data_IF_998045656080
#
_entry.id   IF_998045656080
#
_cell.length_a   1.000
_cell.length_b   1.000
_cell.length_c   1.000
_cell.angle_alpha   90.00
_cell.angle_beta   90.00
_cell.angle_gamma   90.00
#
_symmetry.space_group_name_H-M   'P 1'
#
loop_
_entity.id
_entity.type
_entity.pdbx_description
1 polymer ?
#
# COMPACT_ATOMS: atom_id res chain seq x y z
N UNK A 1 -14.85 8.32 -30.51
CA UNK A 1 -14.10 9.63 -30.31
C UNK A 1 -14.96 10.62 -30.31
N UNK A 2 -15.68 11.17 -31.28
CA UNK A 2 -16.69 11.83 -31.46
C UNK A 2 -17.83 11.97 -30.05
N UNK A 3 -18.42 11.26 -29.41
CA UNK A 3 -19.31 11.08 -28.29
C UNK A 3 -19.05 11.70 -27.32
N UNK A 4 -17.13 10.61 -26.76
CA UNK A 4 -16.62 11.51 -25.83
C UNK A 4 -16.50 13.08 -25.65
N UNK A 5 -15.88 13.79 -27.10
CA UNK A 5 -15.64 15.03 -26.59
C UNK A 5 -16.99 16.11 -27.09
N UNK A 6 -18.11 15.17 -27.13
CA UNK A 6 -19.17 15.60 -27.17
C UNK A 6 -19.64 15.66 -25.76
N UNK A 7 -19.94 14.73 -24.95
CA UNK A 7 -20.09 14.39 -23.52
C UNK A 7 -19.15 15.79 -22.77
N UNK A 8 -17.79 15.32 -22.56
CA UNK A 8 -17.10 16.53 -22.23
C UNK A 8 -17.41 17.82 -22.33
N UNK A 9 -17.41 18.57 -23.54
CA UNK A 9 -18.09 19.81 -23.54
C UNK A 9 -19.49 19.89 -23.08
N UNK A 10 -20.53 19.04 -23.05
CA UNK A 10 -21.79 19.03 -22.52
C UNK A 10 -21.39 18.76 -20.56
N UNK A 11 -20.58 18.17 -20.38
CA UNK A 11 -20.25 18.63 -18.83
C UNK A 11 -19.38 19.69 -18.55
N UNK A 12 -18.23 20.18 -19.56
CA UNK A 12 -17.78 21.39 -19.01
C UNK A 12 -18.87 22.47 -19.24
N UNK A 13 -19.67 22.96 -20.17
CA UNK A 13 -20.99 23.44 -20.26
C UNK A 13 -21.77 24.02 -18.98
N UNK A 14 -22.40 22.55 -18.71
CA UNK A 14 -23.21 22.25 -17.67
C UNK A 14 -22.62 22.74 -16.17
N UNK A 15 -21.43 22.07 -15.83
CA UNK A 15 -20.84 22.86 -14.62
C UNK A 15 -20.12 24.30 -14.80
N UNK A 16 -20.12 24.61 -15.71
CA UNK A 16 -19.15 26.02 -15.87
C UNK A 16 -17.97 25.82 -15.33
N UNK A 17 -17.02 25.24 -16.16
CA UNK A 17 -16.03 24.72 -15.61
C UNK A 17 -15.11 26.00 -16.40
N UNK A 18 -13.98 26.13 -15.85
CA UNK A 18 -12.94 27.37 -16.62
C UNK A 18 -12.19 26.56 -17.94
N UNK A 19 -12.17 27.12 -19.02
CA UNK A 19 -12.34 26.91 -20.47
C UNK A 19 -10.19 26.28 -20.39
N UNK A 20 -9.74 27.47 -19.52
CA UNK A 20 -8.48 27.63 -19.47
C UNK A 20 -7.85 26.58 -18.58
N UNK A 21 -8.87 26.12 -17.58
CA UNK A 21 -8.00 24.85 -17.01
C UNK A 21 -8.45 23.72 -17.69
N UNK A 22 -9.65 23.60 -17.86
CA UNK A 22 -9.57 22.20 -19.18
C UNK A 22 -8.95 22.11 -19.97
N UNK A 23 -8.34 23.28 -20.97
CA UNK A 23 -7.57 22.89 -22.08
C UNK A 23 -5.61 22.79 -21.16
N UNK A 24 -5.48 23.40 -20.62
CA UNK A 24 -4.29 22.77 -19.43
C UNK A 24 -4.28 21.44 -19.16
N UNK A 25 -5.06 21.16 -18.53
CA UNK A 25 -5.54 19.27 -18.26
C UNK A 25 -5.64 18.17 -19.23
N UNK A 26 -5.64 19.32 -20.44
CA UNK A 26 -5.95 17.97 -21.41
C UNK A 26 -7.44 17.23 -21.87
N UNK A 27 -7.32 16.33 -23.06
CA UNK A 27 -8.57 15.78 -23.34
C UNK A 27 -8.57 14.78 -22.58
N UNK A 28 -7.72 13.94 -22.52
CA UNK A 28 -7.11 12.71 -21.94
C UNK A 28 -7.79 12.62 -20.91
N UNK A 29 -6.97 13.79 -19.74
CA UNK A 29 -7.64 13.31 -18.36
C UNK A 29 -9.22 13.68 -17.98
N UNK A 30 -9.48 14.83 -19.00
CA UNK A 30 -11.08 14.55 -18.94
C UNK A 30 -11.86 13.97 -19.53
N UNK A 31 -11.48 13.05 -20.30
CA UNK A 31 -12.64 11.81 -20.53
C UNK A 31 -12.25 11.41 -19.67
N UNK A 32 -11.17 11.10 -18.42
CA UNK A 32 -11.66 10.24 -17.51
C UNK A 32 -12.18 10.52 -16.26
N UNK A 33 -12.29 11.76 -15.94
CA UNK A 33 -12.77 12.71 -14.85
C UNK A 33 -14.49 13.38 -15.30
N UNK A 34 -14.92 12.82 -16.75
CA UNK A 34 -16.23 13.23 -17.02
C UNK A 34 -17.12 12.69 -16.66
N UNK A 35 -16.81 11.24 -16.59
CA UNK A 35 -17.75 9.75 -16.45
C UNK A 35 -18.09 9.74 -14.47
N UNK A 36 -17.34 10.78 -13.79
CA UNK A 36 -17.45 10.67 -12.27
C UNK A 36 -18.05 12.22 -11.71
N UNK A 37 -17.58 13.45 -12.64
CA UNK A 37 -17.82 14.73 -12.12
C UNK A 37 -19.19 15.05 -12.40
N UNK A 38 -19.63 15.90 -11.20
CA UNK A 38 -20.89 16.32 -10.90
C UNK A 38 -20.80 17.75 -10.10
N UNK A 39 -21.58 18.56 -10.12
CA UNK A 39 -21.62 20.12 -10.12
C UNK A 39 -20.95 19.85 -8.37
N UNK A 40 -20.80 19.11 -7.38
CA UNK A 40 -20.57 19.23 -5.93
C UNK A 40 -19.27 18.41 -5.73
N UNK A 41 -18.60 17.89 -6.84
CA UNK A 41 -17.18 17.49 -7.03
C UNK A 41 -16.22 18.03 -8.02
N UNK A 42 -17.34 18.74 -8.62
CA UNK A 42 -16.32 19.70 -9.61
C UNK A 42 -14.98 20.10 -9.34
N UNK A 43 -15.19 20.91 -8.42
CA UNK A 43 -13.79 21.83 -7.88
C UNK A 43 -12.41 20.72 -7.51
N UNK A 44 -12.95 19.79 -6.71
CA UNK A 44 -12.15 18.80 -6.15
C UNK A 44 -11.54 17.53 -7.22
N UNK A 45 -12.22 17.05 -8.68
CA UNK A 45 -11.71 16.18 -9.57
C UNK A 45 -10.42 17.32 -10.30
N UNK A 46 -11.23 18.61 -10.53
CA UNK A 46 -10.31 19.33 -11.66
C UNK A 46 -8.92 19.15 -10.40
N UNK A 47 -8.85 19.69 -9.13
CA UNK A 47 -7.46 19.86 -8.63
C UNK A 47 -6.74 18.33 -8.63
N UNK A 48 -7.62 17.20 -8.01
CA UNK A 48 -6.63 16.19 -8.34
C UNK A 48 -6.19 16.02 -9.76
N UNK A 49 -7.17 15.96 -10.42
CA UNK A 49 -6.19 15.39 -11.77
C UNK A 49 -4.85 16.74 -12.34
N UNK A 50 -5.10 18.04 -11.99
CA UNK A 50 -3.74 18.92 -12.05
C UNK A 50 -2.78 18.01 -11.42
N UNK A 51 -2.59 17.21 -10.26
CA UNK A 51 -1.88 16.76 -9.65
C UNK A 51 -1.51 15.71 -9.64
N UNK A 52 -2.53 14.82 -10.34
CA UNK A 52 -2.18 12.51 -10.57
C UNK A 52 -1.68 13.01 -11.71
N UNK A 53 -0.97 11.88 -12.42
CA UNK A 53 -0.63 11.13 -13.64
C UNK A 53 -2.12 10.94 -13.86
N UNK A 54 -2.22 10.64 -15.59
CA UNK A 54 -3.34 10.36 -16.56
C UNK A 54 -3.61 8.92 -15.61
N UNK A 55 -2.79 8.30 -15.43
CA UNK A 55 -2.81 6.03 -14.97
C UNK A 55 -3.40 6.29 -13.75
N UNK A 56 -2.82 7.18 -12.54
CA UNK A 56 -3.44 7.65 -11.47
C UNK A 56 -4.77 7.96 -11.35
N UNK A 57 -4.80 8.84 -12.18
CA UNK A 57 -6.65 9.70 -12.37
C UNK A 57 -7.42 8.53 -13.09
N UNK A 58 -7.26 7.48 -13.71
CA UNK A 58 -8.01 6.71 -14.14
C UNK A 58 -8.18 5.54 -13.35
N UNK A 59 -7.53 5.18 -12.45
CA UNK A 59 -7.58 4.11 -11.54
C UNK A 59 -8.14 5.04 -10.58
N UNK A 60 -8.33 6.02 -10.21
CA UNK A 60 -9.42 6.72 -9.09
C UNK A 60 -10.29 7.08 -9.40
N UNK A 61 -10.97 7.05 -11.05
CA UNK A 61 -12.41 7.00 -11.46
C UNK A 61 -12.37 6.04 -11.42
N UNK A 62 -12.02 4.92 -11.92
CA UNK A 62 -12.12 3.61 -12.22
C UNK A 62 -13.08 3.03 -10.47
N UNK A 63 -12.75 3.06 -9.08
CA UNK A 63 -12.67 3.03 -8.33
C UNK A 63 -13.82 3.69 -7.51
N UNK A 64 -13.99 5.03 -8.01
CA UNK A 64 -15.46 5.70 -7.61
C UNK A 64 -16.37 5.00 -8.18
N UNK A 65 -16.33 4.94 -10.14
CA UNK A 65 -17.17 4.40 -10.54
C UNK A 65 -18.02 2.69 -10.43
N UNK A 66 -16.59 2.12 -9.36
CA UNK A 66 -16.78 0.62 -9.11
C UNK A 66 -17.59 0.69 -7.28
N UNK A 67 -17.85 1.94 -6.65
CA UNK A 67 -18.18 2.37 -5.22
C UNK A 67 -19.62 3.37 -5.39
N UNK A 68 -19.91 3.19 -6.06
CA UNK A 68 -21.48 3.96 -6.10
C UNK A 68 -22.34 4.05 -4.76
N UNK A 69 -21.40 4.31 -3.92
CA UNK A 69 -21.66 4.72 -2.53
C UNK A 69 -21.19 5.94 -1.80
N UNK A 70 -22.12 6.58 -1.74
CA UNK A 70 -21.98 8.09 -1.41
C UNK A 70 -20.71 8.27 0.29
N UNK A 71 -20.26 7.65 0.41
CA UNK A 71 -19.62 7.92 1.66
C UNK A 71 -18.12 7.15 1.29
N UNK A 72 -17.75 6.30 0.51
CA UNK A 72 -16.66 5.10 0.78
C UNK A 72 -15.29 6.64 0.29
N UNK A 73 -14.79 6.71 0.82
CA UNK A 73 -13.07 7.47 1.41
C UNK A 73 -12.32 6.65 0.49
N UNK A 74 -12.05 7.16 -0.83
CA UNK A 74 -11.01 6.43 -1.76
C UNK A 74 -9.37 6.27 -0.50
N UNK A 75 -8.96 4.97 -1.05
CA UNK A 75 -7.66 4.89 -0.69
C UNK A 75 -6.87 6.16 -0.67
N UNK A 76 -6.02 6.22 0.39
CA UNK A 76 -4.80 7.23 -0.20
C UNK A 76 -3.96 6.20 -0.26
N UNK A 77 -3.37 6.17 -2.13
CA UNK A 77 -2.44 5.48 -2.87
C UNK A 77 -1.32 6.32 -2.44
N UNK A 78 0.17 5.58 -1.98
CA UNK A 78 1.23 5.98 -1.54
C UNK A 78 2.16 5.27 -2.65
N UNK A 79 2.81 6.20 -3.47
CA UNK A 79 4.08 5.63 -4.76
C UNK A 79 5.47 5.72 -3.45
N UNK A 80 6.05 4.29 -3.25
CA UNK A 80 7.14 3.70 -3.11
C UNK A 80 7.70 3.63 -4.59
N UNK A 81 9.04 4.10 -4.34
CA UNK A 81 10.19 3.68 -5.78
C UNK A 81 11.05 3.73 -5.55
N UNK A 82 12.06 2.21 -4.88
CA UNK A 82 13.53 2.06 -5.47
C UNK A 82 13.88 1.44 -6.30
N UNK A 83 15.38 2.29 -6.30
CA UNK A 83 16.51 1.66 -7.35
C UNK A 83 17.13 0.79 -7.25
N UNK A 84 17.46 -0.51 -7.47
CA UNK A 84 18.05 -1.63 -7.43
C UNK A 84 18.79 -2.01 -8.44
N UNK A 85 19.87 -2.48 -8.54
CA UNK A 85 20.19 -3.48 -9.56
C UNK A 85 19.84 -4.42 -10.38
N UNK A 86 19.96 -5.03 -11.48
CA UNK A 86 19.52 -5.92 -12.06
C UNK A 86 19.27 -7.71 -11.00
N UNK A 87 20.08 -7.88 -10.43
CA UNK A 87 20.57 -9.37 -9.85
C UNK A 87 18.92 -9.22 -8.33
N UNK A 88 19.21 -7.88 -7.63
CA UNK A 88 18.25 -7.31 -7.08
C UNK A 88 16.54 -7.44 -7.15
N UNK A 89 17.20 -6.71 -8.42
CA UNK A 89 15.51 -7.41 -9.11
C UNK A 89 14.70 -8.41 -9.41
N UNK A 90 15.63 -9.09 -10.08
CA UNK A 90 15.39 -10.48 -10.31
C UNK A 90 15.03 -11.51 -8.68
N UNK A 91 15.48 -10.93 -8.37
CA UNK A 91 15.50 -11.73 -6.76
C UNK A 91 14.13 -11.28 -6.11
N UNK A 92 13.68 -9.60 -5.77
CA UNK A 92 12.51 -9.34 -5.37
C UNK A 92 11.33 -9.65 -6.37
N UNK A 93 11.75 -9.65 -7.42
CA UNK A 93 10.56 -9.78 -8.71
C UNK A 93 9.88 -11.70 -8.63
N UNK A 94 11.04 -12.41 -7.89
CA UNK A 94 10.71 -14.17 -7.95
C UNK A 94 9.89 -14.10 -6.19
N UNK A 95 10.39 -13.26 -5.51
CA UNK A 95 9.97 -13.14 -4.00
C UNK A 95 8.49 -13.30 -4.16
N UNK A 96 7.74 -11.73 -5.04
CA UNK A 96 6.78 -11.23 -5.30
C UNK A 96 5.96 -12.73 -6.25
N UNK A 97 6.66 -13.48 -7.01
CA UNK A 97 6.07 -14.22 -7.14
C UNK A 97 5.38 -15.46 -6.96
N UNK A 98 6.36 -15.77 -5.47
CA UNK A 98 6.09 -16.84 -4.62
C UNK A 98 4.69 -16.49 -3.79
N UNK A 99 4.97 -15.12 -3.47
CA UNK A 99 4.10 -14.38 -2.70
C UNK A 99 2.81 -14.01 -3.14
N UNK A 100 2.53 -13.82 -4.24
CA UNK A 100 0.94 -13.97 -4.83
C UNK A 100 0.33 -15.40 -5.34
N UNK A 101 1.54 -16.58 -5.12
CA UNK A 101 0.81 -17.67 -5.42
C UNK A 101 0.38 -17.92 -3.69
N UNK A 102 0.90 -17.94 -3.12
CA UNK A 102 0.71 -18.06 -1.31
C UNK A 102 -0.54 -17.65 -1.32
N UNK A 103 -0.93 -15.61 -1.78
CA UNK A 103 -1.87 -15.56 -1.19
C UNK A 103 -3.00 -15.09 -2.63
N UNK A 104 -3.57 -15.94 -3.26
CA UNK A 104 -4.00 -16.42 -4.24
C UNK A 104 -4.73 -14.82 -4.86
N UNK A 105 -3.52 -14.03 -5.06
CA UNK A 105 -3.77 -12.79 -5.34
C UNK A 105 -2.98 -12.54 -7.08
N UNK A 106 -3.32 -11.39 -7.60
CA UNK A 106 -2.69 -11.17 -8.77
C UNK A 106 -1.64 -9.88 -8.43
N UNK A 107 -1.93 -9.37 -7.04
CA UNK A 107 -1.71 -7.49 -7.44
C UNK A 107 -0.33 -7.88 -6.11
N UNK A 108 0.97 -7.17 -6.81
CA UNK A 108 1.71 -7.01 -6.17
C UNK A 108 2.00 -6.31 -4.99
N UNK A 109 0.94 -5.33 -4.48
CA UNK A 109 0.90 -4.58 -3.46
C UNK A 109 0.17 -5.44 -2.28
N UNK A 110 -0.63 -6.48 -2.33
CA UNK A 110 -0.66 -7.83 -1.18
C UNK A 110 0.26 -8.50 -1.21
N UNK A 111 1.04 -9.02 -2.20
CA UNK A 111 2.54 -10.01 -1.87
C UNK A 111 3.23 -9.05 -1.43
N UNK A 112 3.97 -7.96 -1.33
CA UNK A 112 4.65 -7.31 -1.04
C UNK A 112 4.39 -7.28 0.91
N UNK A 113 2.75 -6.63 0.41
CA UNK A 113 2.31 -6.42 1.95
C UNK A 113 2.60 -7.61 2.76
N UNK A 114 2.23 -9.39 2.22
CA UNK A 114 2.77 -10.32 3.10
C UNK A 114 3.71 -10.65 3.02
N UNK A 115 5.32 -10.19 2.35
CA UNK A 115 6.33 -10.45 2.37
C UNK A 115 7.03 -10.22 4.01
N UNK A 116 6.54 -8.64 3.83
CA UNK A 116 6.84 -7.73 4.84
C UNK A 116 6.64 -7.74 6.64
N UNK A 117 5.00 -8.57 6.43
CA UNK A 117 4.33 -9.01 7.34
C UNK A 117 5.13 -9.84 7.84
N UNK A 118 5.27 -11.12 6.92
CA UNK A 118 6.28 -12.33 7.51
C UNK A 118 7.68 -12.06 7.96
N UNK A 119 8.40 -10.87 7.55
CA UNK A 119 9.84 -10.89 7.71
C UNK A 119 9.60 -10.09 9.52
N UNK A 120 8.44 -9.39 9.38
CA UNK A 120 8.51 -8.46 10.39
C UNK A 120 8.28 -9.66 11.68
N UNK A 121 7.06 -10.71 11.69
CA UNK A 121 6.66 -11.51 12.50
C UNK A 121 7.95 -12.71 12.63
N UNK A 122 8.90 -12.89 11.82
CA UNK A 122 10.69 -13.52 12.56
C UNK A 122 11.00 -12.81 12.60
N UNK A 123 11.41 -11.85 12.54
CA UNK A 123 12.37 -10.78 13.68
C UNK A 123 11.29 -10.32 14.75
N UNK A 124 10.07 -11.02 15.36
CA UNK A 124 9.57 -10.31 17.01
C UNK A 124 9.01 -9.24 16.79
N UNK A 125 9.13 -8.36 15.51
CA UNK A 125 8.18 -7.34 15.51
C UNK A 125 7.15 -7.48 15.25
N UNK A 126 6.42 -6.82 16.00
CA UNK A 126 4.97 -6.65 15.83
C UNK A 126 5.04 -5.55 14.73
N UNK A 127 4.54 -5.42 13.34
CA UNK A 127 3.53 -4.37 12.98
C UNK A 127 3.23 -3.28 13.56
N UNK A 128 3.42 -2.15 13.91
CA UNK A 128 2.36 -1.44 14.40
C UNK A 128 0.76 -1.99 13.64
N UNK A 129 0.27 -2.32 14.14
CA UNK A 129 -1.07 -2.45 13.90
C UNK A 129 -1.63 -1.62 13.64
N UNK A 130 -2.27 -1.02 12.67
CA UNK A 130 -4.06 -0.71 12.89
C UNK A 130 -4.63 -1.22 14.13
N UNK A 131 -5.42 -0.43 14.64
CA UNK A 131 -6.40 -1.02 16.16
C UNK A 131 -7.25 -1.64 15.16
N UNK A 132 -7.82 -3.04 16.15
CA UNK A 132 -8.53 -3.86 15.46
C UNK A 132 -10.13 -3.54 14.83
N UNK A 133 -10.20 -1.98 15.53
CA UNK A 133 -11.41 -1.42 15.17
C UNK A 133 -10.88 -1.25 13.34
N UNK A 134 -9.44 -0.51 13.10
CA UNK A 134 -9.45 -0.60 11.29
C UNK A 134 -9.11 -1.58 10.75
N UNK A 135 -8.43 -2.88 11.39
CA UNK A 135 -8.39 -4.00 10.52
C UNK A 135 -9.97 -4.58 10.09
N UNK A 136 -10.57 -4.08 10.94
CA UNK A 136 -12.23 -4.87 10.87
C UNK A 136 -12.62 -3.78 9.83
N UNK A 137 -12.62 -2.54 10.26
CA UNK A 137 -13.38 -1.55 8.87
C UNK A 137 -12.60 -2.05 7.51
N UNK A 138 -11.14 -2.31 7.35
CA UNK A 138 -10.24 -2.13 6.50
C UNK A 138 -11.09 -3.91 5.38
N UNK A 139 -11.46 -4.74 6.35
CA UNK A 139 -12.24 -6.34 5.76
C UNK A 139 -13.64 -5.83 5.29
N UNK A 140 -14.39 -5.12 6.29
CA UNK A 140 -15.54 -4.96 5.86
C UNK A 140 -15.65 -3.89 4.73
N UNK A 141 -14.70 -3.15 4.62
CA UNK A 141 -14.58 -2.55 3.30
C UNK A 141 -13.86 -2.85 1.76
N UNK A 142 -13.18 -3.88 1.90
CA UNK A 142 -12.46 -4.51 0.70
C UNK A 142 -13.48 -5.91 0.58
N UNK A 143 -13.86 -6.17 1.25
CA UNK A 143 -14.86 -7.78 1.17
C UNK A 143 -16.36 -7.55 1.45
N UNK A 144 -16.75 -6.29 1.48
CA UNK A 144 -18.10 -5.80 1.33
C UNK A 144 -19.27 -6.78 2.36
N UNK A 145 -18.31 -7.18 3.46
CA UNK A 145 -19.16 -7.91 4.93
C UNK A 145 -19.05 -7.15 5.86
N UNK A 146 -20.36 -7.44 7.01
CA UNK A 146 -20.54 -6.54 8.04
C UNK A 146 -19.77 -8.25 9.24
N UNK A 147 -18.78 -7.25 10.08
CA UNK A 147 -18.04 -8.18 11.07
C UNK A 147 -18.66 -7.82 12.18
N UNK A 148 -19.59 -8.98 12.59
CA UNK A 148 -20.30 -8.72 14.17
C UNK A 148 -18.47 -9.75 15.04
N UNK A 149 -18.31 -8.53 16.12
CA UNK A 149 -17.07 -9.81 16.94
C UNK A 149 -17.44 -9.27 18.39
N UNK A 150 -17.91 -10.03 19.23
CA UNK A 150 -18.01 -10.03 20.80
C UNK A 150 -16.92 -9.99 21.57
N UNK A 151 -16.50 -8.97 22.26
CA UNK A 151 -15.27 -9.09 23.25
C UNK A 151 -15.48 -10.02 24.13
N UNK A 152 -15.02 -11.36 24.03
CA UNK A 152 -14.94 -12.02 24.94
C UNK A 152 -13.94 -11.32 26.16
N UNK A 153 -14.89 -11.09 27.47
CA UNK A 153 -14.25 -10.63 28.83
C UNK A 153 -13.41 -11.84 29.19
N UNK A 154 -12.39 -11.46 29.73
CA UNK A 154 -11.64 -12.97 30.17
C UNK A 154 -11.80 -12.66 31.51
N UNK A 155 -12.26 -13.69 31.91
CA UNK A 155 -12.59 -14.43 32.91
C UNK A 155 -11.88 -14.43 33.77
N UNK A 156 -11.87 -13.35 35.27
CA UNK A 156 -11.35 -12.87 36.23
C UNK A 156 -9.80 -13.70 36.66
N UNK A 157 -9.57 -14.81 35.94
CA UNK A 157 -8.69 -16.26 36.75
C UNK A 157 -8.30 -15.86 35.44
N UNK A 158 -7.66 -15.16 34.26
CA UNK A 158 -7.13 -15.34 32.76
C UNK A 158 -6.30 -13.74 32.77
N UNK A 159 -6.73 -13.10 33.83
CA UNK A 159 -5.66 -11.16 33.79
C UNK A 159 -4.70 -11.33 34.25
N UNK A 160 -4.28 -12.30 34.96
CA UNK A 160 -2.78 -12.91 35.94
C UNK A 160 -1.74 -13.34 34.56
N UNK A 161 -2.46 -14.52 33.74
CA UNK A 161 -1.30 -14.82 32.70
C UNK A 161 -1.04 -13.60 31.59
N UNK A 162 -2.67 -13.02 31.35
CA UNK A 162 -2.33 -12.30 30.05
C UNK A 162 -1.59 -10.82 30.69
N UNK A 163 -1.36 -10.28 31.90
CA UNK A 163 -0.17 -9.58 32.67
C UNK A 163 1.19 -10.43 32.69
N UNK A 164 1.22 -11.31 32.64
CA UNK A 164 2.62 -11.68 32.78
C UNK A 164 3.06 -11.85 31.42
N UNK A 165 2.31 -12.11 30.51
CA UNK A 165 2.34 -12.51 28.62
C UNK A 165 3.27 -11.01 28.60
N UNK A 166 2.17 -9.83 28.48
CA UNK A 166 2.56 -8.45 28.40
C UNK A 166 3.52 -7.80 29.36
N UNK A 167 4.13 -8.18 30.47
CA UNK A 167 5.59 -7.82 31.17
C UNK A 167 6.35 -8.79 30.60
N UNK A 168 5.93 -9.94 30.19
CA UNK A 168 7.30 -10.54 29.86
C UNK A 168 7.76 -9.89 28.12
N UNK A 169 6.97 -9.77 27.21
CA UNK A 169 6.89 -8.99 26.08
C UNK A 169 7.30 -7.61 26.20
N UNK A 170 7.17 -6.83 27.33
CA UNK A 170 7.69 -5.59 27.23
C UNK A 170 9.08 -5.23 28.07
N UNK A 171 9.48 -6.64 28.77
CA UNK A 171 10.82 -6.78 29.83
C UNK A 171 12.12 -7.32 28.96
N UNK A 172 11.83 -7.62 27.69
CA UNK A 172 12.68 -8.29 27.19
C UNK A 172 13.71 -7.60 26.15
N UNK A 173 13.43 -6.34 26.23
CA UNK A 173 14.31 -5.55 25.29
C UNK A 173 15.66 -4.94 26.16
N UNK A 174 16.31 -5.43 27.34
CA UNK A 174 17.34 -5.18 28.38
C UNK A 174 18.53 -5.87 28.23
N UNK A 175 18.54 -7.29 27.78
CA UNK A 175 19.79 -7.38 27.51
C UNK A 175 20.30 -7.84 26.31
N UNK A 176 21.07 -7.00 25.73
CA UNK A 176 22.03 -6.87 24.47
C UNK A 176 22.44 -7.97 24.59
N UNK A 177 22.73 -9.06 23.92
CA UNK A 177 23.93 -9.56 24.15
C UNK A 177 25.03 -9.13 23.07
N UNK A 178 25.93 -8.92 24.45
CA UNK A 178 27.20 -8.58 23.62
C UNK A 178 28.10 -9.68 22.76
N UNK A 179 28.36 -8.45 21.62
CA UNK A 179 28.85 -9.55 20.59
C UNK A 179 30.04 -9.40 20.66
N UNK A 180 30.77 -10.60 20.90
CA UNK A 180 31.71 -10.28 21.37
C UNK A 180 32.66 -10.64 19.99
N UNK A 181 33.87 -9.36 19.98
CA UNK A 181 34.40 -9.15 19.46
C UNK A 181 35.28 -10.45 18.70
N UNK A 182 35.06 -11.44 18.21
CA UNK A 182 36.37 -12.45 18.20
C UNK A 182 37.15 -11.62 16.77
N UNK A 183 38.12 -11.12 17.27
CA UNK A 183 39.63 -11.32 16.65
C UNK A 183 40.36 -12.65 16.43
N UNK A 184 39.93 -12.90 15.24
CA UNK A 184 40.64 -13.88 14.21
C UNK A 184 40.83 -13.55 12.74
N UNK A 185 42.30 -13.07 13.08
CA UNK A 185 42.80 -13.50 11.48
C UNK A 185 42.99 -14.79 10.90
N UNK A 186 42.86 -14.01 9.32
CA UNK A 186 43.77 -15.09 8.45
C UNK A 186 44.31 -14.48 7.13
N UNK A 187 45.16 -13.50 7.27
CA UNK A 187 45.73 -12.98 5.96
C UNK A 187 46.18 -13.95 5.45
N UNK A 188 44.91 -14.06 4.06
CA UNK A 188 45.41 -15.09 2.81
C UNK A 188 46.15 -14.33 1.39
N UNK A 189 47.28 -14.27 1.54
CA UNK A 189 48.40 -14.07 0.80
C UNK A 189 47.51 -13.70 -0.94
N UNK A 190 47.11 -12.88 -1.21
CA UNK A 190 46.12 -13.12 -2.52
C UNK A 190 47.22 -13.24 -3.73
N UNK A 191 48.78 -12.93 -3.43
CA UNK A 191 49.81 -12.83 -4.33
C UNK A 191 50.19 -14.32 -5.55
N UNK A 192 49.72 -15.27 -4.74
CA UNK A 192 49.95 -16.42 -5.25
C UNK A 192 49.03 -16.70 -6.53
N UNK A 193 47.77 -16.25 -6.52
CA UNK A 193 46.98 -15.78 -7.41
C UNK A 193 46.37 -15.64 -8.52
N UNK A 194 47.48 -14.76 -9.17
CA UNK A 194 47.73 -14.32 -10.55
C UNK A 194 49.08 -14.27 -11.07
N UNK A 195 49.58 -15.68 -10.79
CA UNK A 195 50.89 -16.22 -11.71
C UNK A 195 51.28 -15.74 -12.60
N UNK A 196 52.01 -14.12 -12.53
CA UNK A 196 52.55 -12.88 -13.19
C UNK A 196 54.11 -13.58 -12.89
N UNK A 197 54.74 -14.39 -13.69
CA UNK A 197 56.28 -14.83 -14.06
C UNK A 197 56.72 -13.57 -15.21
#
# INVERSE_FOLDING_TARGET
KARYFIEIWDKVKSLDLPKARVEKLGWTKMKEIAQVITEKNAKEWMDKAEKMSSRDLEEAVRIVRKRDTKDAKVPTIVTISIKMGEAEASTITEALSEAKNLCDSTDDAVALEMICQDWLVEKGAQPTRQSLAEAIKYLERVFGVEIEYKAHKPEAGQKEETKEILDKVNGKDAEAEEIIDDEGEEDADIDDLLGIA
#
